data_IF_488967064637
#
_entry.id   IF_488967064637
#
_cell.length_a   1.000
_cell.length_b   1.000
_cell.length_c   1.000
_cell.angle_alpha   90.00
_cell.angle_beta   90.00
_cell.angle_gamma   90.00
#
_symmetry.space_group_name_H-M   'P 1'
#
loop_
_entity.id
_entity.type
_entity.pdbx_description
1 polymer ?
#
# COMPACT_ATOMS: atom_id res chain seq x y z
N UNK A 1 -48.93 15.91 -0.63
CA UNK A 1 -49.22 14.87 0.34
C UNK A 1 -48.42 13.32 0.50
N UNK A 2 -46.88 12.99 -0.07
CA UNK A 2 -46.35 12.16 -0.06
C UNK A 2 -45.84 12.04 0.72
N UNK A 3 -46.29 10.47 1.31
CA UNK A 3 -45.86 9.57 1.78
C UNK A 3 -44.38 8.84 1.55
N UNK A 4 -42.92 9.24 2.48
CA UNK A 4 -41.69 8.59 2.33
C UNK A 4 -41.81 7.76 3.44
N UNK A 5 -42.02 6.54 3.31
CA UNK A 5 -41.22 5.22 4.06
C UNK A 5 -40.28 5.09 3.77
N UNK A 6 -39.51 5.04 5.30
CA UNK A 6 -38.24 4.92 5.66
C UNK A 6 -37.87 3.82 5.34
N UNK A 7 -36.92 3.12 4.69
CA UNK A 7 -36.33 2.09 4.26
C UNK A 7 -35.18 2.06 5.35
N UNK A 8 -35.10 1.29 6.41
CA UNK A 8 -34.22 0.86 7.62
C UNK A 8 -33.85 -0.26 6.78
N UNK A 9 -32.37 -0.37 5.96
CA UNK A 9 -31.94 -1.56 5.66
C UNK A 9 -31.21 -2.06 7.08
N UNK A 10 -31.39 -3.06 7.71
CA UNK A 10 -30.72 -3.38 8.77
C UNK A 10 -29.73 -4.23 8.18
N UNK A 11 -28.47 -3.63 8.45
CA UNK A 11 -27.36 -4.56 8.73
C UNK A 11 -26.88 -5.31 10.26
N UNK A 12 -26.97 -6.21 9.92
CA UNK A 12 -27.38 -7.24 11.49
C UNK A 12 -25.34 -7.70 11.70
N UNK A 13 -24.89 -6.67 12.03
CA UNK A 13 -23.24 -7.02 12.41
C UNK A 13 -22.53 -5.30 12.82
N UNK A 14 -22.22 -4.90 14.12
CA UNK A 14 -21.49 -4.07 14.29
C UNK A 14 -20.03 -3.78 14.13
N UNK A 15 -19.12 -4.43 13.31
CA UNK A 15 -18.33 -4.23 12.38
C UNK A 15 -17.65 -4.44 11.41
N UNK A 16 -17.61 -3.30 10.96
CA UNK A 16 -16.73 -3.26 9.41
C UNK A 16 -16.15 -4.06 9.21
N UNK A 17 -15.58 -5.33 9.13
CA UNK A 17 -15.00 -6.28 8.33
C UNK A 17 -13.43 -5.93 7.29
N UNK A 18 -12.44 -6.45 7.59
CA UNK A 18 -11.94 -6.34 9.02
C UNK A 18 -10.94 -5.57 9.74
N UNK A 19 -11.41 -5.27 10.71
CA UNK A 19 -10.49 -4.73 11.75
C UNK A 19 -9.99 -3.23 11.50
N UNK A 20 -11.64 -2.42 11.55
CA UNK A 20 -11.43 -0.61 11.27
C UNK A 20 -11.63 -0.20 12.72
N UNK A 21 -10.45 0.54 13.23
CA UNK A 21 -10.14 1.22 14.66
C UNK A 21 -11.25 2.22 14.51
N UNK A 22 -12.31 2.30 15.79
CA UNK A 22 -12.93 3.76 15.60
C UNK A 22 -12.12 5.02 15.06
N UNK A 23 -11.38 5.20 15.35
CA UNK A 23 -11.02 6.32 14.98
C UNK A 23 -9.69 6.16 13.14
N UNK A 24 -9.90 5.36 12.64
CA UNK A 24 -9.64 4.93 11.80
C UNK A 24 -9.91 6.52 10.64
N UNK A 25 -10.92 6.93 10.52
CA UNK A 25 -10.93 8.29 9.80
C UNK A 25 -10.55 9.44 10.17
N UNK A 26 -10.56 9.38 11.75
CA UNK A 26 -9.37 10.45 12.33
C UNK A 26 -7.91 10.51 11.72
N UNK A 27 -7.88 9.01 11.81
CA UNK A 27 -6.36 8.83 11.19
C UNK A 27 -5.77 9.26 9.80
N UNK A 28 -6.63 8.86 9.38
CA UNK A 28 -6.60 9.28 8.08
C UNK A 28 -6.71 10.84 7.39
N UNK A 29 -7.33 11.45 8.26
CA UNK A 29 -7.23 12.97 8.43
C UNK A 29 -6.02 13.43 8.80
N UNK A 30 -5.53 13.02 9.71
CA UNK A 30 -4.28 13.52 10.77
C UNK A 30 -3.17 12.94 9.68
N UNK A 31 -3.17 11.46 8.91
CA UNK A 31 -1.69 11.70 8.29
C UNK A 31 -2.06 12.71 6.99
N UNK A 32 -2.95 13.08 6.30
CA UNK A 32 -3.01 14.19 5.79
C UNK A 32 -2.64 15.34 5.78
N UNK A 33 -3.18 15.57 7.38
CA UNK A 33 -2.43 16.91 7.57
C UNK A 33 -1.22 17.07 8.11
N UNK A 34 -0.46 15.93 8.55
CA UNK A 34 1.04 15.80 8.87
C UNK A 34 2.18 15.95 7.16
N UNK A 35 1.45 15.25 6.23
CA UNK A 35 1.55 14.74 4.69
C UNK A 35 2.13 16.43 4.30
N UNK A 36 1.30 17.01 4.36
CA UNK A 36 0.54 18.27 3.33
C UNK A 36 1.48 19.35 4.56
N UNK A 37 1.89 19.63 5.32
CA UNK A 37 3.21 20.05 6.18
C UNK A 37 4.54 19.99 5.90
N UNK A 38 5.06 18.55 5.54
CA UNK A 38 6.54 18.22 5.29
C UNK A 38 6.95 18.62 3.78
N UNK A 39 8.65 18.35 4.10
CA UNK A 39 8.60 18.92 2.69
C UNK A 39 9.14 17.48 1.75
N UNK A 40 8.66 16.62 2.13
CA UNK A 40 8.96 15.42 1.13
C UNK A 40 8.70 15.45 -0.46
N UNK A 41 9.34 15.15 -1.34
CA UNK A 41 8.91 15.07 -2.39
C UNK A 41 7.96 13.67 -2.98
N UNK A 42 8.29 12.44 -2.38
CA UNK A 42 7.83 11.70 -2.72
C UNK A 42 7.52 10.85 -1.59
N UNK A 43 5.74 10.06 -1.59
CA UNK A 43 5.86 9.47 -0.73
C UNK A 43 4.92 8.18 -0.56
N UNK A 44 5.40 7.08 -0.22
CA UNK A 44 4.61 5.90 -0.34
C UNK A 44 3.53 5.49 1.30
N UNK A 45 2.67 5.22 0.47
CA UNK A 45 1.66 4.79 2.16
C UNK A 45 1.33 3.06 2.16
N UNK A 46 1.41 2.45 2.79
CA UNK A 46 0.82 1.05 2.57
C UNK A 46 -0.52 1.05 3.66
N UNK A 47 -1.13 -0.31 3.42
CA UNK A 47 -2.85 -0.63 4.11
C UNK A 47 -3.33 0.51 4.12
N UNK A 48 -3.41 1.32 3.18
CA UNK A 48 -4.43 2.45 2.82
C UNK A 48 -5.77 1.01 2.14
N UNK A 49 -6.18 0.25 2.79
CA UNK A 49 -6.56 -0.55 2.56
C UNK A 49 -8.48 0.06 1.49
N UNK A 50 -8.74 0.95 1.30
CA UNK A 50 -10.31 1.30 1.21
C UNK A 50 -9.97 2.81 0.03
N UNK A 51 -10.44 2.30 -1.27
CA UNK A 51 -10.32 3.68 -1.89
C UNK A 51 -10.59 5.22 -1.49
N UNK A 52 -11.63 5.01 -1.13
CA UNK A 52 -12.40 6.29 -0.03
C UNK A 52 -11.27 6.75 0.67
N UNK A 53 -10.41 6.00 0.96
CA UNK A 53 -9.70 6.48 2.31
C UNK A 53 -8.23 7.21 1.48
N UNK A 54 -8.28 6.77 0.19
CA UNK A 54 -7.09 6.96 -0.51
C UNK A 54 -8.06 8.11 -1.48
N UNK A 55 -9.18 8.70 -1.74
CA UNK A 55 -9.36 9.63 -2.55
C UNK A 55 -9.48 11.16 -1.13
N UNK A 56 -9.63 10.40 -0.43
CA UNK A 56 -9.69 11.42 0.66
C UNK A 56 -8.50 11.99 1.43
N UNK A 57 -7.34 11.06 1.12
CA UNK A 57 -6.12 11.53 1.19
C UNK A 57 -5.40 12.49 0.38
N UNK A 58 -5.89 12.12 -1.10
CA UNK A 58 -5.97 12.54 -2.84
C UNK A 58 -6.20 14.08 -2.54
N UNK A 59 -7.23 14.33 -1.84
CA UNK A 59 -8.28 15.52 -1.63
C UNK A 59 -7.31 16.56 -0.74
N UNK A 60 -6.84 16.28 0.22
CA UNK A 60 -6.07 16.75 1.12
C UNK A 60 -4.96 17.17 0.99
N UNK A 61 -4.16 16.35 0.10
CA UNK A 61 -2.98 16.28 -0.33
C UNK A 61 -2.69 16.97 -1.84
N UNK A 62 -3.42 17.18 -2.54
CA UNK A 62 -3.89 17.88 -4.19
C UNK A 62 -2.48 18.99 -4.19
N UNK A 63 -2.77 20.22 -3.06
CA UNK A 63 -1.77 21.33 -3.53
C UNK A 63 -0.03 21.32 -3.23
N UNK A 64 -0.33 20.51 -1.92
CA UNK A 64 1.58 19.85 -2.35
C UNK A 64 1.83 18.50 -3.30
N UNK A 65 1.07 17.31 -3.20
CA UNK A 65 1.56 16.34 -4.27
C UNK A 65 0.51 16.32 -5.49
N UNK A 66 0.29 17.07 -6.78
CA UNK A 66 0.09 16.78 -7.75
C UNK A 66 -0.31 15.93 -8.26
N UNK A 67 0.65 14.62 -8.54
CA UNK A 67 0.59 13.38 -9.14
C UNK A 67 0.21 12.35 -8.13
N UNK A 68 -0.53 11.33 -8.25
CA UNK A 68 -0.68 10.51 -6.95
C UNK A 68 -1.34 9.47 -8.01
N UNK A 69 -0.82 7.91 -7.43
CA UNK A 69 -1.25 6.62 -7.66
C UNK A 69 -1.80 5.53 -6.86
N UNK A 70 -2.45 4.40 -7.07
CA UNK A 70 -3.31 4.00 -6.12
C UNK A 70 -3.22 2.52 -6.74
N UNK A 71 -2.28 1.14 -6.24
CA UNK A 71 -2.37 0.24 -6.79
C UNK A 71 -3.26 -0.73 -6.82
N UNK A 72 -4.54 -0.95 -7.51
CA UNK A 72 -5.47 -1.84 -7.45
C UNK A 72 -5.38 -3.43 -7.70
N UNK A 73 -5.48 -3.73 -6.30
CA UNK A 73 -5.34 -5.43 -6.87
C UNK A 73 -6.18 -6.31 -6.02
N UNK A 74 -6.50 -7.03 -7.20
CA UNK A 74 -8.17 -8.12 -6.63
C UNK A 74 -9.02 -7.42 -6.00
N UNK A 75 -9.65 -7.76 -4.55
CA UNK A 75 -10.85 -7.71 -5.03
C UNK A 75 -11.08 -6.16 -3.12
N UNK A 76 -9.97 -6.50 -2.75
CA UNK A 76 -9.31 -5.33 -1.77
C UNK A 76 -8.26 -4.02 -2.31
N UNK A 77 -7.94 -4.30 -3.07
CA UNK A 77 -6.69 -3.03 -3.40
C UNK A 77 -5.37 -3.84 -2.43
N UNK A 78 -4.06 -3.12 -3.30
CA UNK A 78 -2.81 -3.69 -2.75
C UNK A 78 -2.74 -2.72 -1.35
N UNK A 79 -3.74 -1.91 -1.01
CA UNK A 79 -3.38 -0.93 0.07
C UNK A 79 -1.93 -0.54 0.06
N UNK A 80 -1.25 -0.06 -1.18
CA UNK A 80 -0.51 0.59 -1.80
C UNK A 80 -0.90 2.03 -2.50
N UNK A 81 -0.20 3.04 -2.16
CA UNK A 81 -0.15 4.52 -2.71
C UNK A 81 1.17 5.12 -2.72
N UNK A 82 1.19 5.70 -3.75
CA UNK A 82 2.49 7.00 -4.18
C UNK A 82 1.45 8.41 -4.13
N UNK A 83 2.24 9.06 -3.68
CA UNK A 83 1.70 10.71 -3.83
C UNK A 83 3.29 11.00 -4.40
N UNK A 84 3.23 12.21 -5.42
CA UNK A 84 4.79 12.94 -5.84
C UNK A 84 4.33 14.24 -6.18
N UNK A 85 4.83 14.91 -5.87
CA UNK A 85 5.08 16.47 -6.51
C UNK A 85 5.45 16.63 -8.15
N UNK A 86 6.15 15.84 -8.27
CA UNK A 86 6.55 15.43 -9.86
C UNK A 86 5.82 14.04 -10.89
N UNK A 87 5.86 14.70 -11.75
CA UNK A 87 4.46 13.49 -12.88
C UNK A 87 5.39 11.84 -12.89
N UNK A 88 3.94 11.37 -12.41
CA UNK A 88 4.18 10.19 -13.32
C UNK A 88 3.69 9.57 -14.24
N UNK A 89 4.69 8.85 -15.05
CA UNK A 89 4.50 9.08 -15.89
C UNK A 89 4.29 7.70 -16.44
N UNK A 90 4.62 6.43 -15.47
CA UNK A 90 4.63 4.79 -15.65
C UNK A 90 4.46 4.40 -14.62
N UNK A 91 3.70 3.09 -14.76
CA UNK A 91 3.18 2.15 -13.21
C UNK A 91 3.69 1.19 -13.45
N UNK A 92 3.23 -0.57 -12.75
CA UNK A 92 3.87 -1.28 -12.60
C UNK A 92 3.25 -2.05 -11.63
N UNK A 93 2.66 -2.93 -11.47
CA UNK A 93 2.43 -3.72 -10.02
C UNK A 93 2.71 -5.22 -9.80
N UNK A 94 3.62 -5.76 -9.14
CA UNK A 94 4.14 -7.15 -9.06
C UNK A 94 3.24 -7.22 -7.57
N UNK A 95 2.48 -8.56 -7.64
CA UNK A 95 1.92 -9.27 -6.62
C UNK A 95 2.86 -10.51 -6.08
N UNK A 96 3.01 -10.18 -5.25
CA UNK A 96 3.95 -11.83 -4.39
C UNK A 96 3.02 -12.71 -4.88
N UNK A 97 3.90 -13.87 -4.85
CA UNK A 97 3.58 -15.39 -5.23
C UNK A 97 3.13 -15.65 -3.95
N UNK A 98 3.80 -15.71 -2.66
CA UNK A 98 3.45 -16.24 -1.40
C UNK A 98 3.04 -15.53 -0.23
N UNK A 99 1.69 -15.54 -0.10
CA UNK A 99 0.77 -14.48 0.73
C UNK A 99 0.55 -15.10 1.73
N UNK A 100 0.48 -16.49 2.04
CA UNK A 100 0.37 -16.90 3.59
C UNK A 100 0.14 -18.35 2.82
N UNK A 101 -0.45 -18.97 4.19
CA UNK A 101 -1.05 -20.45 4.05
C UNK A 101 -2.33 -20.66 3.75
N UNK A 102 -2.66 -21.55 2.32
CA UNK A 102 -4.18 -21.32 1.55
C UNK A 102 -5.23 -22.17 2.31
N UNK A 103 -4.77 -22.97 3.56
CA UNK A 103 -5.44 -23.32 5.03
C UNK A 103 -6.05 -22.63 5.49
N UNK A 104 -5.26 -21.20 6.25
CA UNK A 104 -5.67 -20.15 6.94
C UNK A 104 -6.30 -19.06 6.08
N UNK A 105 -7.25 -19.31 5.73
CA UNK A 105 -7.84 -18.32 4.81
C UNK A 105 -8.81 -17.70 5.76
N UNK A 106 -9.43 -18.22 6.79
CA UNK A 106 -9.95 -17.62 8.05
C UNK A 106 -9.46 -16.14 8.67
N UNK A 107 -8.40 -15.62 8.26
CA UNK A 107 -7.42 -14.91 8.79
C UNK A 107 -7.54 -13.38 8.22
N UNK A 108 -7.86 -13.37 6.89
CA UNK A 108 -7.74 -12.13 6.24
C UNK A 108 -7.04 -11.57 5.64
N UNK A 109 -5.88 -12.42 5.63
CA UNK A 109 -4.33 -11.82 5.37
C UNK A 109 -3.85 -11.78 3.74
N UNK A 110 -4.91 -13.01 2.95
CA UNK A 110 -4.75 -13.91 2.18
C UNK A 110 -5.47 -12.93 0.58
N UNK A 111 -6.34 -11.76 0.63
CA UNK A 111 -7.33 -11.71 0.08
C UNK A 111 -6.93 -10.52 -0.38
N UNK A 112 -5.90 -9.62 -0.53
CA UNK A 112 -5.42 -8.29 -1.33
C UNK A 112 -4.09 -7.57 -0.11
N UNK A 113 -3.14 -7.51 -0.46
CA UNK A 113 -1.74 -6.68 -0.45
C UNK A 113 -0.40 -6.35 -0.59
N UNK A 114 0.01 -7.96 -0.03
CA UNK A 114 1.27 -8.02 -0.37
C UNK A 114 1.74 -7.90 -2.01
N UNK A 115 2.90 -6.85 -2.18
CA UNK A 115 3.86 -7.02 -3.44
C UNK A 115 4.57 -5.66 -3.50
N UNK A 116 4.92 -5.43 -4.91
CA UNK A 116 5.62 -4.27 -4.83
C UNK A 116 4.63 -3.35 -6.09
N UNK A 117 4.66 -2.17 -5.95
CA UNK A 117 4.41 -0.85 -7.28
C UNK A 117 5.03 -0.20 -7.47
N UNK A 118 5.44 -0.09 -8.76
CA UNK A 118 6.45 0.72 -9.26
C UNK A 118 5.70 1.68 -9.76
N UNK A 119 6.37 3.24 -9.52
CA UNK A 119 6.30 4.50 -10.29
C UNK A 119 7.09 5.04 -11.27
N UNK A 120 7.24 5.38 -12.28
CA UNK A 120 8.39 6.13 -12.87
C UNK A 120 8.50 7.41 -13.06
N UNK A 121 8.92 8.03 -12.39
CA UNK A 121 8.79 9.87 -12.03
C UNK A 121 9.64 10.27 -12.81
N UNK A 122 9.39 11.60 -13.42
CA UNK A 122 10.09 12.52 -14.31
C UNK A 122 10.35 13.48 -13.45
N UNK A 123 11.71 13.96 -13.29
CA UNK A 123 12.25 15.33 -12.93
C UNK A 123 12.89 15.85 -13.49
N UNK A 124 12.55 17.15 -14.31
CA UNK A 124 13.78 17.97 -15.38
C UNK A 124 13.85 16.59 -16.26
N UNK A 125 15.46 16.31 -16.97
CA UNK A 125 15.53 15.32 -17.89
C UNK A 125 15.83 13.54 -17.11
N UNK A 126 15.41 13.33 -15.82
CA UNK A 126 16.28 12.51 -14.78
C UNK A 126 14.57 11.18 -15.06
N UNK A 127 14.82 9.60 -15.42
CA UNK A 127 13.48 9.00 -14.95
C UNK A 127 14.03 8.59 -13.79
N UNK A 128 13.43 8.26 -12.81
CA UNK A 128 13.21 7.67 -11.42
C UNK A 128 12.38 6.30 -11.30
N UNK A 129 13.16 5.72 -10.84
CA UNK A 129 12.14 3.72 -10.59
C UNK A 129 11.66 4.53 -9.12
N UNK A 130 10.58 4.86 -9.09
CA UNK A 130 10.37 4.42 -7.30
C UNK A 130 9.58 3.37 -7.12
N UNK A 131 10.23 2.76 -6.04
CA UNK A 131 9.57 1.26 -5.41
C UNK A 131 8.43 1.27 -4.46
N UNK A 132 7.39 1.32 -4.11
CA UNK A 132 6.71 1.04 -2.24
C UNK A 132 6.76 -0.63 -3.17
N UNK A 133 7.42 -0.82 -1.57
CA UNK A 133 7.01 -2.48 -1.00
C UNK A 133 6.27 -2.66 0.36
N UNK A 134 5.41 -3.48 -0.02
CA UNK A 134 4.38 -3.98 1.23
C UNK A 134 4.81 -5.61 1.24
N UNK A 135 5.47 -5.86 2.49
CA UNK A 135 5.75 -7.33 2.68
C UNK A 135 5.19 -7.59 3.98
N UNK A 136 5.00 -9.13 4.05
CA UNK A 136 4.58 -9.44 5.48
C UNK A 136 5.27 -8.94 6.41
N UNK A 137 4.35 -8.66 7.39
CA UNK A 137 5.25 -8.20 8.80
C UNK A 137 5.73 -9.43 9.42
N UNK A 138 6.79 -8.66 10.41
CA UNK A 138 7.01 -9.86 11.59
C UNK A 138 6.05 -9.80 12.84
N UNK A 139 5.56 -10.52 12.80
CA UNK A 139 4.96 -10.80 14.15
C UNK A 139 5.42 -10.97 15.51
N UNK A 140 5.94 -12.01 16.02
CA UNK A 140 6.78 -12.64 16.71
C UNK A 140 8.59 -13.21 16.29
N UNK A 141 9.45 -12.54 16.96
CA UNK A 141 10.61 -12.50 16.62
C UNK A 141 11.37 -14.07 17.31
N UNK A 142 10.39 -14.56 18.52
CA UNK A 142 10.65 -16.31 18.78
C UNK A 142 9.99 -17.15 18.03
N UNK A 143 9.41 -16.49 16.98
CA UNK A 143 8.55 -17.81 16.43
C UNK A 143 7.87 -17.58 15.18
N UNK A 144 9.19 -17.16 14.57
CA UNK A 144 8.75 -16.61 13.17
C UNK A 144 8.10 -17.44 12.09
N UNK A 145 6.95 -17.95 11.99
CA UNK A 145 6.00 -18.99 10.89
C UNK A 145 6.28 -18.02 9.72
N UNK A 146 6.60 -16.78 9.54
CA UNK A 146 6.48 -15.76 8.08
C UNK A 146 7.96 -15.76 8.05
N UNK A 147 9.01 -16.37 8.03
CA UNK A 147 10.27 -16.15 7.56
C UNK A 147 10.53 -16.92 6.07
N UNK A 148 9.85 -17.99 5.94
CA UNK A 148 10.15 -18.18 4.58
C UNK A 148 9.48 -17.41 3.52
N UNK A 149 7.88 -16.49 3.92
CA UNK A 149 7.16 -16.08 3.12
C UNK A 149 7.91 -14.44 3.02
N UNK A 150 8.62 -14.13 3.57
CA UNK A 150 9.41 -12.74 3.64
C UNK A 150 10.50 -12.80 3.04
N UNK A 151 11.34 -14.16 2.98
CA UNK A 151 12.13 -14.63 2.11
C UNK A 151 12.04 -14.89 0.43
N UNK A 152 10.78 -15.23 0.66
CA UNK A 152 10.23 -15.50 -1.04
C UNK A 152 10.00 -14.06 -1.42
N UNK A 153 9.57 -13.33 -0.66
CA UNK A 153 8.67 -11.64 -1.00
C UNK A 153 10.11 -11.32 -1.44
N UNK A 154 11.34 -11.08 -0.35
CA UNK A 154 12.43 -10.38 -0.98
C UNK A 154 13.12 -10.86 -1.76
N UNK A 155 13.30 -12.32 -2.30
CA UNK A 155 13.77 -12.52 -3.43
C UNK A 155 12.79 -12.23 -4.99
N UNK A 156 11.36 -12.18 -4.84
CA UNK A 156 10.62 -11.48 -5.46
C UNK A 156 10.36 -10.45 -6.55
N UNK A 157 10.80 -9.58 -5.07
CA UNK A 157 11.27 -7.94 -4.89
C UNK A 157 12.66 -7.98 -5.67
N UNK A 158 13.76 -8.34 -5.41
CA UNK A 158 15.02 -7.90 -5.65
C UNK A 158 14.93 -8.66 -7.64
N UNK A 159 13.75 -9.47 -7.70
CA UNK A 159 14.13 -10.18 -8.91
C UNK A 159 13.22 -9.05 -9.78
N UNK A 160 12.19 -8.32 -9.51
CA UNK A 160 11.16 -7.32 -9.96
C UNK A 160 11.50 -6.18 -10.39
N UNK A 161 12.73 -5.96 -9.10
CA UNK A 161 13.73 -4.47 -9.27
C UNK A 161 14.93 -4.39 -10.45
N UNK A 162 15.31 -5.57 -10.09
CA UNK A 162 16.41 -6.07 -11.42
C UNK A 162 15.59 -5.99 -12.85
N UNK A 163 15.07 -6.17 -13.18
CA UNK A 163 14.23 -6.87 -14.79
C UNK A 163 13.26 -5.82 -14.61
N UNK A 164 13.41 -4.25 -14.19
CA UNK A 164 12.56 -3.07 -14.28
C UNK A 164 13.37 -1.90 -14.43
N UNK A 165 14.79 -1.88 -13.95
CA UNK A 165 15.60 -0.96 -13.33
C UNK A 165 16.14 -0.21 -14.85
N UNK A 166 16.48 -1.08 -15.62
CA UNK A 166 17.10 -0.76 -16.94
C UNK A 166 17.28 0.42 -17.39
N UNK A 167 15.87 1.48 -17.19
CA UNK A 167 15.66 2.51 -17.94
C UNK A 167 15.53 3.79 -17.04
N UNK A 168 16.01 4.01 -16.03
CA UNK A 168 15.85 4.69 -14.73
C UNK A 168 17.49 5.29 -14.73
N UNK A 169 17.42 6.84 -14.71
CA UNK A 169 18.62 6.93 -14.27
C UNK A 169 18.72 6.76 -12.37
N UNK A 170 18.04 6.80 -11.97
CA UNK A 170 18.20 6.46 -10.19
C UNK A 170 16.83 5.75 -9.82
N UNK A 171 16.99 4.41 -8.96
CA UNK A 171 16.30 3.86 -8.39
C UNK A 171 15.96 3.93 -6.89
N UNK A 172 14.78 3.87 -5.81
CA UNK A 172 14.85 4.16 -5.06
C UNK A 172 13.46 3.25 -4.36
N UNK A 173 14.11 2.32 -3.43
CA UNK A 173 13.33 1.11 -2.85
C UNK A 173 12.40 1.52 -1.28
N UNK A 174 11.35 1.76 -1.33
CA UNK A 174 10.49 2.33 -0.18
C UNK A 174 9.51 1.39 0.60
N UNK A 175 9.49 0.96 1.56
CA UNK A 175 8.97 -0.64 2.63
C UNK A 175 9.38 -0.41 3.66
N UNK A 176 8.37 -1.34 4.47
CA UNK A 176 8.84 -2.18 6.04
C UNK A 176 9.44 -3.31 5.44
N UNK A 177 10.67 -3.00 5.56
CA UNK A 177 11.56 -4.53 5.14
C UNK A 177 12.05 -4.53 6.67
N UNK A 178 11.36 -5.88 7.30
CA UNK A 178 11.30 -6.22 8.84
C UNK A 178 12.54 -7.36 8.45
N UNK A 179 13.93 -7.15 9.26
CA UNK A 179 14.93 -7.68 8.61
C UNK A 179 15.60 -8.90 9.84
N UNK A 180 14.77 -9.87 9.97
CA UNK A 180 14.89 -10.57 11.26
C UNK A 180 15.45 -11.62 10.70
N UNK A 181 16.57 -11.19 9.72
CA UNK A 181 16.99 -12.41 8.88
C UNK A 181 18.68 -12.90 10.37
N UNK A 182 18.48 -13.24 11.05
CA UNK A 182 20.07 -14.16 12.11
C UNK A 182 20.09 -15.17 11.33
N UNK A 183 20.99 -15.15 10.37
CA UNK A 183 21.65 -16.19 9.80
C UNK A 183 22.93 -16.61 10.74
N UNK A 184 22.58 -17.33 11.88
CA UNK A 184 23.57 -18.32 12.61
C UNK A 184 24.18 -19.26 12.05
#
# INVERSE_FOLDING_TARGET
MFHQQNYQTNQALPFSWPFGSSDHTLRIKKIGEALSQNEYDIVALQEIWKERDFLRLREALKETYIYSYYFHSGFTGSGICVFSRYPIVSTLMHRFTLNGFAHHIHRGDWFGGKGVGLVEIEIEQYRINFYAAHLHAEYDPNKDLYLPHRLAQAFELAQFVKHTSNSADALILAGLFSPTVNLS
#
